data_IF_812164614139
#
_entry.id   IF_812164614139
#
_cell.length_a   1.000
_cell.length_b   1.000
_cell.length_c   1.000
_cell.angle_alpha   90.00
_cell.angle_beta   90.00
_cell.angle_gamma   90.00
#
_symmetry.space_group_name_H-M   'P 1'
#
loop_
_entity.id
_entity.type
_entity.pdbx_description
1 polymer ?
#
# COMPACT_ATOMS: atom_id res chain seq x y z
N UNK A 1 -11.26 -25.15 -16.24
CA UNK A 1 -9.75 -24.28 -17.34
C UNK A 1 -9.11 -24.13 -16.67
N UNK A 2 -7.87 -24.08 -17.30
CA UNK A 2 -6.24 -24.30 -16.37
C UNK A 2 -6.35 -23.23 -15.46
N UNK A 3 -5.66 -22.88 -14.26
CA UNK A 3 -5.32 -21.88 -13.39
C UNK A 3 -4.83 -21.05 -14.13
N UNK A 4 -4.98 -19.40 -14.33
CA UNK A 4 -4.44 -18.65 -14.43
C UNK A 4 -2.55 -18.55 -13.86
N UNK A 5 -1.74 -18.02 -14.64
CA UNK A 5 -0.55 -17.37 -14.05
C UNK A 5 -0.24 -16.30 -14.11
N UNK A 6 -0.39 -15.56 -12.47
CA UNK A 6 -0.66 -14.79 -12.03
C UNK A 6 0.72 -14.24 -11.15
N UNK A 7 1.61 -13.17 -12.00
CA UNK A 7 3.12 -12.91 -11.32
C UNK A 7 2.65 -11.10 -11.02
N UNK A 8 2.81 -10.97 -9.49
CA UNK A 8 3.11 -9.72 -8.95
C UNK A 8 4.39 -8.60 -8.61
N UNK A 9 4.98 -8.14 -9.93
CA UNK A 9 5.99 -7.17 -9.52
C UNK A 9 5.51 -5.98 -8.77
N UNK A 10 6.23 -5.85 -7.55
CA UNK A 10 6.00 -5.10 -6.03
C UNK A 10 7.34 -4.65 -6.06
N UNK A 11 7.33 -3.55 -4.47
CA UNK A 11 8.02 -3.61 -3.70
C UNK A 11 7.45 -3.99 -2.63
N UNK A 12 8.07 -4.67 -1.39
CA UNK A 12 7.47 -5.42 -0.05
C UNK A 12 6.83 -4.11 0.58
N UNK A 13 7.12 -3.39 0.97
CA UNK A 13 7.07 -1.96 1.96
C UNK A 13 6.47 -1.21 0.99
N UNK A 14 5.24 -1.31 0.30
CA UNK A 14 4.04 -0.26 -0.66
C UNK A 14 3.10 -0.41 -0.11
N UNK A 15 2.41 0.64 0.10
CA UNK A 15 1.06 0.28 0.68
C UNK A 15 -0.01 0.34 -0.76
N UNK A 16 0.51 0.86 -2.17
CA UNK A 16 -0.24 0.78 -3.02
C UNK A 16 0.15 -1.17 -3.57
N UNK A 17 1.42 -1.26 -3.47
CA UNK A 17 0.94 -2.99 -3.67
C UNK A 17 0.63 -3.78 -2.80
N UNK A 18 0.39 -3.48 -1.22
CA UNK A 18 -0.27 -3.77 -0.21
C UNK A 18 -1.93 -3.80 -0.72
N UNK A 19 -2.50 -2.86 -0.98
CA UNK A 19 -3.90 -2.93 -1.55
C UNK A 19 -4.12 -4.06 -2.94
N UNK A 20 -2.95 -4.83 -3.58
CA UNK A 20 -2.82 -5.46 -4.36
C UNK A 20 -2.90 -7.31 -4.23
N UNK A 21 -2.37 -7.06 -3.33
CA UNK A 21 -2.01 -8.00 -2.40
C UNK A 21 -3.20 -8.21 -1.83
N UNK A 22 -3.97 -7.81 -1.09
CA UNK A 22 -5.26 -7.79 -0.52
C UNK A 22 -5.98 -7.93 -1.24
N UNK A 23 -6.24 -7.61 -2.43
CA UNK A 23 -7.01 -8.15 -3.31
C UNK A 23 -6.98 -9.12 -4.08
N UNK A 24 -5.73 -9.68 -4.45
CA UNK A 24 -5.79 -11.09 -5.10
C UNK A 24 -5.96 -12.03 -3.45
N UNK A 25 -5.54 -12.27 -2.42
CA UNK A 25 -5.90 -12.45 -1.43
C UNK A 25 -7.45 -12.77 -1.23
N UNK A 26 -7.73 -11.77 -1.19
CA UNK A 26 -9.46 -11.63 -0.94
C UNK A 26 -10.38 -12.47 -2.04
N UNK A 27 -9.65 -12.78 -3.24
CA UNK A 27 -10.07 -12.98 -4.49
C UNK A 27 -9.21 -14.79 -4.25
N UNK A 28 -8.94 -15.06 -3.07
CA UNK A 28 -8.19 -16.86 -3.23
C UNK A 28 -7.36 -16.67 -3.95
N UNK A 29 -6.31 -15.64 -4.82
CA UNK A 29 -5.88 -16.08 -6.30
C UNK A 29 -4.46 -16.37 -5.76
N UNK A 30 -3.86 -17.35 -6.00
CA UNK A 30 -2.04 -17.87 -5.84
C UNK A 30 -1.69 -17.23 -6.94
N UNK A 31 -0.57 -16.60 -6.71
CA UNK A 31 0.20 -15.62 -7.44
C UNK A 31 1.52 -15.93 -7.00
N UNK A 32 2.79 -15.24 -7.75
CA UNK A 32 4.18 -15.43 -7.73
C UNK A 32 4.28 -14.01 -6.97
N UNK A 33 5.52 -13.76 -6.58
CA UNK A 33 5.60 -12.11 -5.67
C UNK A 33 7.26 -12.06 -6.06
N UNK A 34 7.55 -11.19 -7.48
CA UNK A 34 8.48 -10.46 -7.57
C UNK A 34 9.10 -8.85 -7.07
N UNK A 35 9.48 -9.17 -6.01
CA UNK A 35 10.12 -7.95 -5.43
C UNK A 35 11.22 -7.24 -5.73
N UNK A 36 11.10 -5.91 -6.21
CA UNK A 36 12.15 -5.02 -6.69
C UNK A 36 12.81 -4.30 -5.08
N UNK A 37 13.92 -3.62 -5.61
CA UNK A 37 14.51 -2.54 -5.08
C UNK A 37 13.87 -1.33 -5.31
N UNK A 38 13.79 -0.66 -5.11
CA UNK A 38 13.67 1.14 -5.48
C UNK A 38 14.86 1.62 -6.03
N UNK A 39 14.53 2.25 -7.08
CA UNK A 39 15.62 2.35 -8.26
C UNK A 39 15.83 1.49 -9.30
N UNK A 40 16.52 0.92 -9.28
CA UNK A 40 17.20 -0.58 -10.23
C UNK A 40 15.77 -0.44 -10.83
N UNK A 41 14.38 -0.81 -10.24
CA UNK A 41 13.29 -1.75 -10.45
C UNK A 41 12.71 -0.96 -11.84
N UNK A 42 13.38 0.21 -11.81
CA UNK A 42 12.50 1.26 -13.15
C UNK A 42 12.87 0.54 -14.37
N UNK A 43 14.17 0.19 -15.18
CA UNK A 43 14.33 -0.82 -16.07
C UNK A 43 13.39 -1.54 -16.27
N UNK A 44 13.37 -2.83 -15.16
CA UNK A 44 12.54 -4.16 -15.77
C UNK A 44 11.35 -3.80 -15.91
N UNK A 45 10.57 -2.69 -15.08
CA UNK A 45 9.39 -2.17 -14.98
C UNK A 45 8.84 -1.67 -16.26
N UNK A 46 9.37 -0.70 -16.83
CA UNK A 46 9.32 -0.21 -17.75
C UNK A 46 9.36 -1.00 -19.05
N UNK A 47 10.32 -1.99 -19.24
CA UNK A 47 10.08 -3.07 -20.07
C UNK A 47 9.08 -3.63 -20.04
N UNK A 48 8.07 -4.14 -18.79
CA UNK A 48 7.27 -5.20 -19.10
C UNK A 48 5.83 -4.21 -19.15
N UNK A 49 5.77 -3.05 -18.75
CA UNK A 49 4.77 -2.38 -18.80
C UNK A 49 4.78 -0.50 -19.39
N UNK A 50 5.84 -0.45 -19.61
CA UNK A 50 5.55 0.90 -20.02
C UNK A 50 5.75 2.15 -19.24
N UNK A 51 5.54 1.93 -18.17
CA UNK A 51 5.73 2.53 -16.68
C UNK A 51 6.99 2.05 -16.01
N UNK A 52 7.05 2.88 -14.79
CA UNK A 52 8.68 2.95 -13.92
C UNK A 52 8.10 2.91 -12.67
N UNK A 53 6.53 2.69 -12.03
CA UNK A 53 6.33 2.60 -10.74
C UNK A 53 5.49 1.02 -10.99
N UNK A 54 5.57 0.63 -9.04
CA UNK A 54 5.06 -0.74 -8.78
C UNK A 54 3.40 -0.40 -8.17
N UNK A 55 2.36 -1.14 -8.40
CA UNK A 55 2.60 -2.61 -8.83
C UNK A 55 2.09 -2.80 -9.90
N UNK A 56 2.89 -3.71 -10.56
CA UNK A 56 2.28 -4.38 -12.06
C UNK A 56 1.97 -5.68 -12.04
N UNK A 57 0.96 -6.27 -12.34
CA UNK A 57 0.21 -7.94 -12.20
C UNK A 57 0.05 -7.52 -13.58
N UNK A 58 1.13 -9.10 -13.73
CA UNK A 58 1.15 -10.35 -15.05
C UNK A 58 -0.02 -10.46 -15.09
N UNK A 59 -0.70 -11.24 -15.61
CA UNK A 59 -1.69 -12.37 -15.61
C UNK A 59 -1.96 -12.71 -17.66
N UNK A 60 -1.33 -14.16 -17.33
CA UNK A 60 -1.64 -15.22 -19.11
C UNK A 60 -0.57 -14.12 -19.76
N UNK A 61 0.70 -13.65 -19.20
CA UNK A 61 1.29 -12.86 -19.96
C UNK A 61 1.18 -11.30 -20.39
N UNK A 62 -0.20 -11.06 -20.01
CA UNK A 62 -0.57 -9.77 -20.16
C UNK A 62 -0.28 -8.70 -18.67
N UNK A 63 0.23 -7.64 -18.81
CA UNK A 63 0.97 -6.33 -18.04
C UNK A 63 0.03 -5.72 -17.43
N UNK A 64 -0.57 -5.32 -16.27
CA UNK A 64 -1.66 -4.34 -16.04
C UNK A 64 -1.09 -3.53 -14.88
N UNK A 65 -0.78 -2.18 -15.14
CA UNK A 65 -0.64 -1.22 -14.41
C UNK A 65 -1.28 -0.02 -13.37
N UNK A 66 -0.47 -0.04 -12.51
CA UNK A 66 -1.48 0.81 -11.39
C UNK A 66 -2.15 -0.28 -10.44
N UNK A 67 -2.30 0.30 -8.99
CA UNK A 67 -2.96 -0.30 -8.07
C UNK A 67 -4.84 0.10 -8.42
N UNK A 68 -5.30 0.77 -9.03
CA UNK A 68 -6.56 0.68 -9.37
C UNK A 68 -7.28 0.00 -10.32
N UNK A 69 -6.56 0.06 -11.59
CA UNK A 69 -6.45 -1.17 -12.95
C UNK A 69 -6.41 -2.07 -12.22
N UNK A 70 -5.73 -2.34 -11.82
CA UNK A 70 -5.30 -3.81 -11.60
C UNK A 70 -6.52 -4.64 -10.47
N UNK A 71 -7.10 -3.93 -9.73
CA UNK A 71 -8.28 -4.05 -8.54
C UNK A 71 -9.22 -4.46 -9.50
N UNK A 72 -9.56 -3.21 -10.56
CA UNK A 72 -10.84 -3.53 -11.60
C UNK A 72 -10.80 -4.58 -12.23
N UNK A 73 -9.37 -5.06 -12.95
CA UNK A 73 -9.33 -6.26 -13.53
C UNK A 73 -9.43 -7.62 -12.95
N UNK A 74 -9.19 -7.02 -11.55
CA UNK A 74 -9.40 -8.45 -10.61
C UNK A 74 -10.67 -9.12 -10.85
N UNK A 75 -11.37 -7.62 -10.46
CA UNK A 75 -13.01 -7.59 -10.10
C UNK A 75 -13.65 -8.44 -11.35
N UNK A 76 -13.20 -7.53 -12.74
CA UNK A 76 -13.89 -8.41 -14.22
C UNK A 76 -13.75 -9.46 -14.40
N UNK A 77 -12.31 -10.18 -14.12
CA UNK A 77 -11.69 -11.47 -14.79
C UNK A 77 -12.58 -12.37 -13.31
N UNK A 78 -12.32 -12.01 -12.37
CA UNK A 78 -12.40 -13.13 -10.72
C UNK A 78 -13.65 -12.40 -10.08
N UNK A 79 -15.15 -12.52 -10.57
CA UNK A 79 -16.43 -11.50 -9.69
C UNK A 79 -16.33 -11.93 -8.49
N UNK A 80 -16.10 -13.29 -8.22
CA UNK A 80 -16.50 -13.98 -6.99
C UNK A 80 -15.27 -14.25 -5.89
N UNK A 81 -15.02 -13.93 -5.00
CA UNK A 81 -16.11 -13.19 -4.25
C UNK A 81 -15.78 -11.90 -4.37
N UNK A 82 -17.11 -11.17 -4.70
CA UNK A 82 -17.62 -9.92 -5.23
C UNK A 82 -17.02 -8.76 -4.22
N UNK A 83 -15.93 -7.78 -4.72
CA UNK A 83 -15.21 -6.71 -3.67
C UNK A 83 -15.61 -5.38 -3.63
N UNK A 84 -16.61 -5.24 -5.32
CA UNK A 84 -17.16 -4.07 -5.62
C UNK A 84 -18.47 -4.17 -4.93
N UNK A 85 -19.69 -3.22 -4.39
CA UNK A 85 -20.81 -2.89 -4.02
C UNK A 85 -21.75 -3.27 -5.46
N UNK A 86 -22.91 -4.35 -5.20
CA UNK A 86 -23.83 -4.06 -6.50
C UNK A 86 -24.61 -3.23 -6.71
N UNK A 87 -24.86 -2.56 -5.53
CA UNK A 87 -26.41 -1.73 -6.19
C UNK A 87 -24.85 -0.20 -6.48
N UNK A 88 -25.64 0.14 -7.56
CA UNK A 88 -25.21 1.11 -7.81
C UNK A 88 -24.48 2.78 -7.39
N UNK A 89 -25.47 2.95 -6.26
CA UNK A 89 -25.59 4.11 -5.31
C UNK A 89 -23.90 3.73 -4.65
N UNK A 90 -24.02 2.70 -4.09
CA UNK A 90 -22.98 2.17 -2.68
C UNK A 90 -21.52 1.85 -4.02
N UNK A 91 -21.92 1.66 -4.91
CA UNK A 91 -20.62 1.55 -6.14
C UNK A 91 -20.40 2.67 -6.53
N UNK A 92 -20.60 3.39 -7.22
CA UNK A 92 -20.20 4.96 -6.95
C UNK A 92 -19.73 5.96 -5.73
N UNK A 93 -20.16 5.47 -4.55
CA UNK A 93 -19.64 6.00 -3.53
C UNK A 93 -18.49 5.04 -2.64
N UNK A 94 -17.98 3.71 -2.95
CA UNK A 94 -17.13 3.22 -2.82
C UNK A 94 -16.43 3.64 -3.80
N UNK A 95 -16.17 3.88 -5.26
CA UNK A 95 -15.16 4.58 -6.14
C UNK A 95 -14.97 6.07 -5.89
N UNK A 96 -15.75 6.90 -5.33
CA UNK A 96 -15.58 7.79 -5.00
C UNK A 96 -14.20 8.57 -3.67
N UNK A 97 -14.24 6.97 -2.73
CA UNK A 97 -13.39 6.94 -1.56
C UNK A 97 -12.64 6.38 -2.34
N UNK A 98 -12.40 5.43 -3.30
CA UNK A 98 -11.12 4.74 -4.08
C UNK A 98 -10.12 6.14 -4.69
N UNK A 99 -10.82 6.70 -5.43
CA UNK A 99 -10.07 7.63 -5.96
C UNK A 99 -9.75 8.91 -5.00
N UNK A 100 -10.35 9.62 -4.34
CA UNK A 100 -9.73 10.06 -2.95
C UNK A 100 -8.61 9.36 -2.75
N UNK A 101 -8.54 8.28 -2.12
CA UNK A 101 -7.44 7.86 -1.32
C UNK A 101 -6.48 7.51 -2.05
N UNK A 102 -6.66 7.12 -3.62
CA UNK A 102 -4.97 6.99 -4.12
C UNK A 102 -4.78 8.19 -4.67
N UNK A 103 -5.71 9.56 -5.15
CA UNK A 103 -5.00 10.57 -5.70
C UNK A 103 -4.42 11.45 -4.41
N UNK A 104 -4.90 11.25 -3.06
CA UNK A 104 -4.86 12.21 -2.29
C UNK A 104 -3.91 11.92 -0.80
N UNK A 105 -4.92 10.54 -0.17
CA UNK A 105 -4.15 10.03 1.03
C UNK A 105 -3.01 9.04 0.86
N UNK A 106 -2.78 8.57 -0.20
CA UNK A 106 -2.26 7.42 -0.17
C UNK A 106 -0.72 8.48 -0.44
N UNK A 107 -0.30 9.40 -1.22
CA UNK A 107 0.49 10.16 -1.42
C UNK A 107 0.94 10.75 -0.10
N UNK A 108 -0.38 11.09 0.88
CA UNK A 108 0.35 11.96 1.99
C UNK A 108 0.98 10.97 3.48
N UNK A 109 0.16 10.28 3.17
CA UNK A 109 0.74 9.12 4.32
C UNK A 109 1.97 8.30 3.64
N UNK A 110 2.29 8.30 2.08
CA UNK A 110 3.90 7.89 1.86
C UNK A 110 4.64 8.74 2.43
N UNK A 111 4.35 10.42 1.87
CA UNK A 111 5.18 11.71 2.35
C UNK A 111 5.66 11.53 4.20
N UNK A 112 4.88 11.23 4.76
CA UNK A 112 4.71 11.27 6.14
C UNK A 112 5.90 10.43 6.76
N UNK A 113 5.29 8.72 5.76
CA UNK A 113 6.48 7.92 5.91
C UNK A 113 7.69 7.88 6.19
N UNK A 114 7.80 8.79 4.66
CA UNK A 114 9.33 9.03 3.95
C UNK A 114 9.65 10.16 4.70
N UNK A 115 9.54 10.98 5.64
CA UNK A 115 9.93 12.30 6.65
C UNK A 115 11.12 11.38 7.70
N UNK A 116 10.71 10.09 8.10
CA UNK A 116 11.39 9.23 8.74
C UNK A 116 12.63 8.67 7.58
N UNK A 117 11.78 8.11 6.64
CA UNK A 117 13.05 6.73 5.90
C UNK A 117 14.08 7.67 5.28
N UNK A 118 13.57 8.54 4.59
CA UNK A 118 15.00 9.68 3.94
C UNK A 118 16.22 9.82 5.30
N UNK A 119 15.66 9.65 6.22
CA UNK A 119 16.80 9.75 7.73
C UNK A 119 17.58 8.51 8.11
N UNK A 120 16.67 7.27 7.56
CA UNK A 120 17.03 6.30 8.20
C UNK A 120 17.28 5.08 7.16
N UNK A 121 18.13 5.49 6.30
CA UNK A 121 18.91 4.89 4.82
C UNK A 121 18.95 3.33 5.51
N UNK A 122 19.68 2.92 6.82
CA UNK A 122 19.69 1.37 6.80
C UNK A 122 18.54 0.71 7.15
N UNK A 123 17.78 1.26 7.73
CA UNK A 123 16.17 0.69 8.10
C UNK A 123 15.76 0.28 6.56
N UNK A 124 16.00 1.73 5.56
CA UNK A 124 15.13 1.29 4.33
C UNK A 124 15.95 0.00 3.36
N UNK A 125 17.36 -0.06 3.44
CA UNK A 125 17.71 -0.98 3.37
C UNK A 125 17.39 -2.37 3.79
N UNK A 126 16.87 -2.75 4.68
CA UNK A 126 16.27 -3.46 5.22
C UNK A 126 14.95 -3.64 4.91
N UNK A 127 13.90 -3.01 4.85
CA UNK A 127 12.62 -3.20 4.50
C UNK A 127 12.52 -3.31 3.42
N UNK A 128 12.97 -2.70 2.10
CA UNK A 128 13.06 -3.37 0.90
C UNK A 128 13.87 -4.04 0.61
N UNK A 129 14.89 -4.32 0.82
CA UNK A 129 15.75 -5.55 1.02
C UNK A 129 15.79 -6.69 1.62
N UNK A 130 14.35 -7.15 1.89
CA UNK A 130 14.13 -8.47 2.62
C UNK A 130 14.71 -9.51 2.53
N UNK A 131 14.16 -9.44 0.90
CA UNK A 131 14.63 -10.78 0.34
C UNK A 131 15.16 -11.03 -1.19
N UNK A 132 16.04 -9.79 -0.47
CA UNK A 132 17.04 -9.68 -2.17
C UNK A 132 18.59 -10.61 -1.31
N UNK A 133 19.53 -11.26 -1.98
CA UNK A 133 20.89 -11.67 -1.10
C UNK A 133 21.21 -10.34 -0.85
N UNK A 134 22.23 -11.03 0.31
CA UNK A 134 22.82 -10.53 1.39
C UNK A 134 24.13 -9.37 0.45
N UNK A 135 24.48 -9.73 -0.71
CA UNK A 135 25.30 -8.88 -1.62
C UNK A 135 24.58 -7.68 -1.90
N UNK A 136 23.35 -8.36 -2.93
CA UNK A 136 22.25 -7.32 -3.17
C UNK A 136 21.87 -6.25 -2.77
N UNK A 137 21.88 -6.73 -1.19
CA UNK A 137 21.36 -5.96 0.40
C UNK A 137 22.34 -4.61 0.26
N UNK A 138 23.91 -5.38 0.46
CA UNK A 138 24.89 -4.71 0.44
C UNK A 138 25.24 -3.56 -0.31
N UNK A 139 25.12 -3.82 -1.47
CA UNK A 139 25.13 -2.41 -2.43
C UNK A 139 24.28 -1.60 -2.56
N UNK A 140 22.66 -2.16 -2.77
CA UNK A 140 21.70 -1.38 -2.09
C UNK A 140 22.60 -0.04 -1.22
N UNK A 141 22.52 -0.32 -0.21
CA UNK A 141 22.93 -0.07 1.10
C UNK A 141 24.44 1.24 0.83
N UNK A 142 25.13 0.84 0.01
CA UNK A 142 26.26 1.31 -0.50
C UNK A 142 25.33 3.21 -1.75
N UNK A 143 24.67 2.34 -2.53
CA UNK A 143 23.87 3.63 -3.40
C UNK A 143 22.96 4.09 -2.63
N UNK A 144 22.51 3.90 -1.59
CA UNK A 144 21.27 4.86 -1.02
C UNK A 144 21.63 5.86 -0.74
N UNK A 145 22.72 6.70 -0.13
CA UNK A 145 22.88 7.92 0.32
C UNK A 145 23.11 8.85 -1.18
N UNK A 146 23.68 8.02 -1.95
CA UNK A 146 23.10 8.94 -3.14
C UNK A 146 22.43 8.89 -4.18
N UNK A 147 21.24 7.82 -3.51
CA UNK A 147 19.81 8.66 -4.70
C UNK A 147 19.12 9.32 -3.08
N UNK A 148 19.65 9.31 -1.97
CA UNK A 148 18.76 9.94 -0.80
C UNK A 148 17.75 11.51 -1.35
N UNK A 149 18.82 12.40 -2.13
CA UNK A 149 17.50 13.85 -2.61
C UNK A 149 16.70 13.03 -3.14
N UNK A 150 17.01 12.28 -4.70
CA UNK A 150 15.63 12.13 -5.06
C UNK A 150 14.79 11.43 -4.75
N UNK A 151 15.12 10.39 -4.02
CA UNK A 151 14.11 9.95 -2.90
C UNK A 151 12.99 10.47 -1.95
N UNK A 152 13.79 11.83 -1.23
CA UNK A 152 13.72 12.79 -0.72
C UNK A 152 12.36 13.80 -1.86
N UNK A 153 12.66 14.03 -2.76
CA UNK A 153 12.26 14.85 -4.01
C UNK A 153 10.98 14.24 -4.41
N UNK A 154 10.89 13.11 -5.01
CA UNK A 154 10.02 12.33 -5.42
C UNK A 154 8.74 12.13 -4.27
N UNK A 155 9.47 12.02 -2.90
CA UNK A 155 8.47 11.43 -1.92
C UNK A 155 8.03 12.56 -1.40
N UNK A 156 7.92 13.99 -1.98
CA UNK A 156 6.99 15.17 -1.61
C UNK A 156 8.00 15.42 -0.04
N UNK A 157 9.32 15.18 0.51
CA UNK A 157 9.71 15.98 1.86
C UNK A 157 10.29 16.81 1.90
N UNK A 158 10.69 17.16 0.54
CA UNK A 158 12.00 18.13 0.09
C UNK A 158 11.11 20.20 0.24
N UNK A 159 9.94 19.87 0.25
CA UNK A 159 8.61 21.07 0.38
C UNK A 159 8.24 20.66 1.70
N UNK A 160 8.53 21.62 3.21
CA UNK A 160 8.14 21.70 4.44
C UNK A 160 6.63 22.01 4.37
N UNK A 161 6.08 22.78 3.35
CA UNK A 161 4.66 22.99 3.36
C UNK A 161 3.85 21.89 2.89
N UNK A 162 4.70 21.19 2.13
CA UNK A 162 3.85 19.73 1.67
C UNK A 162 3.83 18.65 2.75
N UNK A 163 4.65 18.89 3.56
CA UNK A 163 4.72 17.72 4.87
C UNK A 163 4.08 18.01 5.98
N UNK A 164 4.01 19.30 6.04
CA UNK A 164 2.62 20.11 6.66
C UNK A 164 1.18 19.58 6.16
N UNK A 165 0.65 20.03 5.01
CA UNK A 165 -0.25 19.00 4.19
C UNK A 165 -0.58 17.98 4.55
N UNK A 166 0.59 17.05 4.34
CA UNK A 166 0.85 15.58 4.43
C UNK A 166 -0.07 14.99 5.93
N UNK A 167 0.81 15.85 6.55
CA UNK A 167 0.15 15.46 8.43
C UNK A 167 -1.48 16.06 8.65
N UNK A 168 -1.74 17.36 8.08
CA UNK A 168 -2.96 17.56 7.85
C UNK A 168 -4.15 16.82 7.19
N UNK A 169 -3.86 15.92 5.83
CA UNK A 169 -4.60 15.61 5.31
C UNK A 169 -4.77 13.99 6.25
N UNK A 170 -3.54 13.59 6.72
CA UNK A 170 -3.95 12.26 7.37
C UNK A 170 -4.87 12.47 8.95
N UNK A 171 -4.42 13.49 9.54
CA UNK A 171 -5.36 14.01 10.81
C UNK A 171 -6.83 13.72 10.26
N UNK A 172 -7.11 14.73 9.09
CA UNK A 172 -8.79 14.87 8.44
C UNK A 172 -9.14 13.48 8.05
N UNK A 173 -8.49 12.63 7.29
CA UNK A 173 -8.71 11.43 7.06
C UNK A 173 -9.49 10.43 8.33
N UNK A 174 -7.95 10.15 8.95
CA UNK A 174 -8.93 9.87 10.75
C UNK A 174 -9.72 10.36 10.94
N UNK A 175 -9.94 11.27 11.51
CA UNK A 175 -11.20 12.07 11.79
C UNK A 175 -12.64 11.76 10.82
N UNK A 176 -12.27 11.52 9.57
CA UNK A 176 -13.23 11.04 8.41
C UNK A 176 -13.93 9.84 8.73
N UNK A 177 -12.39 8.79 9.35
CA UNK A 177 -12.84 7.51 8.83
C UNK A 177 -13.64 7.14 10.95
N UNK A 178 -13.16 7.46 11.71
CA UNK A 178 -14.50 7.60 12.70
C UNK A 178 -15.42 8.35 12.63
N UNK A 179 -15.72 9.29 12.07
CA UNK A 179 -17.08 9.71 11.67
C UNK A 179 -17.66 8.64 10.93
N UNK A 180 -17.33 8.27 9.88
CA UNK A 180 -18.35 7.62 8.85
C UNK A 180 -18.11 6.27 9.19
N UNK A 181 -17.82 5.43 10.25
CA UNK A 181 -17.75 4.64 10.93
C UNK A 181 -17.97 4.36 12.43
N UNK A 182 -18.34 5.14 12.59
CA UNK A 182 -19.26 5.45 14.09
C UNK A 182 -20.36 4.39 14.77
N UNK A 183 -21.14 4.57 13.82
CA UNK A 183 -22.64 3.46 14.26
C UNK A 183 -22.50 2.02 13.09
N UNK A 184 -21.44 1.86 12.41
CA UNK A 184 -21.35 0.91 10.89
C UNK A 184 -20.09 0.46 11.08
N UNK A 185 -19.48 -0.76 10.46
CA UNK A 185 -18.45 -1.23 10.52
C UNK A 185 -17.68 -0.89 8.93
N UNK A 186 -18.47 -0.88 8.18
CA UNK A 186 -17.99 -1.11 6.61
C UNK A 186 -18.18 0.54 6.55
N UNK A 187 -17.71 1.22 5.49
CA UNK A 187 -17.40 2.23 4.75
C UNK A 187 -18.66 2.60 3.76
N UNK A 188 -19.00 1.39 3.23
CA UNK A 188 -19.81 1.65 2.37
C UNK A 188 -20.58 0.46 2.59
N UNK A 189 -22.21 0.53 2.40
CA UNK A 189 -22.95 -0.60 2.42
C UNK A 189 -23.11 -1.76 3.98
N UNK A 190 -23.41 -2.95 4.10
CA UNK A 190 -23.26 -3.76 5.26
C UNK A 190 -21.97 -4.79 4.90
N UNK A 191 -20.98 -4.63 4.13
CA UNK A 191 -19.89 -5.66 3.89
C UNK A 191 -19.09 -4.74 3.30
N UNK A 192 -17.32 -5.99 3.59
CA UNK A 192 -16.22 -5.32 3.38
C UNK A 192 -16.41 -5.36 1.68
N UNK A 193 -15.76 -3.94 0.89
CA UNK A 193 -15.67 -3.74 -0.17
C UNK A 193 -14.06 -2.76 -0.52
N UNK A 194 -14.03 -2.48 -1.65
CA UNK A 194 -13.41 -2.05 -1.89
C UNK A 194 -13.15 -0.81 -1.38
N UNK A 195 -13.33 -0.09 -1.26
CA UNK A 195 -13.38 1.23 -0.36
C UNK A 195 -12.77 0.78 1.11
N UNK A 196 -13.30 -0.11 1.74
CA UNK A 196 -12.62 -0.34 3.31
C UNK A 196 -11.27 -0.75 2.71
N UNK A 197 -10.61 -2.03 1.55
CA UNK A 197 -9.93 -1.92 1.41
C UNK A 197 -9.20 -1.26 0.92
N UNK A 198 -9.27 0.21 -0.05
CA UNK A 198 -8.30 1.06 -0.21
C UNK A 198 -7.86 1.49 0.79
N UNK A 199 -8.83 1.86 1.61
CA UNK A 199 -8.92 3.12 3.08
C UNK A 199 -7.82 2.37 3.51
N UNK A 200 -7.89 0.96 4.54
CA UNK A 200 -7.21 0.62 5.14
C UNK A 200 -5.80 0.17 4.51
N UNK A 201 -5.33 -0.36 3.57
CA UNK A 201 -3.94 -0.59 2.68
C UNK A 201 -3.33 0.94 2.66
N UNK A 202 -4.15 1.84 2.36
CA UNK A 202 -3.45 3.26 2.00
C UNK A 202 -3.00 3.80 3.31
N UNK A 203 -4.03 4.07 4.25
CA UNK A 203 -3.14 4.01 5.41
C UNK A 203 -2.85 3.20 6.39
N UNK A 204 -1.97 2.25 5.90
CA UNK A 204 -0.66 1.58 6.51
C UNK A 204 0.44 2.11 6.85
N UNK A 205 0.93 2.79 5.97
CA UNK A 205 2.22 3.77 6.63
C UNK A 205 2.19 4.77 7.82
N UNK A 206 1.41 4.78 8.28
CA UNK A 206 1.13 5.88 9.56
C UNK A 206 0.38 4.74 10.51
N UNK A 207 0.00 3.64 10.57
CA UNK A 207 -0.69 2.47 11.19
C UNK A 207 0.44 1.67 12.17
N UNK A 208 0.37 1.46 12.79
CA UNK A 208 1.02 0.00 13.28
C UNK A 208 0.12 -1.33 13.12
N UNK A 209 0.92 -2.05 12.24
CA UNK A 209 -0.04 -3.28 11.56
C UNK A 209 1.04 -4.72 12.27
N UNK A 210 0.11 -5.42 12.64
CA UNK A 210 1.06 -7.13 12.77
C UNK A 210 0.61 -7.98 11.75
N UNK A 211 0.06 -7.51 10.64
CA UNK A 211 -0.31 -8.26 9.66
C UNK A 211 1.39 -8.63 8.54
N UNK A 212 1.76 -10.21 8.36
CA UNK A 212 2.98 -10.37 8.00
C UNK A 212 3.26 -9.67 6.96
N UNK A 213 2.89 -9.36 5.85
CA UNK A 213 2.91 -8.43 4.80
C UNK A 213 3.07 -6.85 5.12
N UNK A 214 2.78 -6.70 6.07
CA UNK A 214 3.24 -4.81 6.83
C UNK A 214 4.17 -5.35 8.28
N UNK A 215 4.76 -6.24 8.15
CA UNK A 215 5.73 -6.49 9.37
C UNK A 215 7.14 -5.57 8.89
N UNK A 216 7.46 -4.49 9.72
CA UNK A 216 8.30 -3.95 10.42
C UNK A 216 9.80 -4.46 9.83
N UNK A 217 10.86 -4.28 9.50
CA UNK A 217 12.36 -4.67 9.58
C UNK A 217 12.83 -4.05 11.02
N UNK A 218 13.62 -5.24 11.66
CA UNK A 218 13.94 -4.91 13.09
C UNK A 218 15.34 -4.13 12.93
N UNK A 219 15.86 -3.67 13.41
CA UNK A 219 15.72 -2.75 14.46
C UNK A 219 14.39 -2.06 13.72
N UNK A 220 13.38 -1.49 14.33
CA UNK A 220 12.67 -0.31 13.91
C UNK A 220 13.12 1.38 14.78
N UNK A 221 13.56 2.10 13.81
CA UNK A 221 13.92 3.66 14.49
C UNK A 221 12.97 4.24 15.20
N UNK A 222 13.28 5.00 16.18
CA UNK A 222 12.47 5.68 16.99
C UNK A 222 11.97 6.14 16.57
N UNK A 223 12.26 7.24 15.55
CA UNK A 223 11.51 8.20 15.10
C UNK A 223 10.37 7.81 14.19
N UNK A 224 10.47 6.13 13.67
CA UNK A 224 9.56 5.42 12.80
C UNK A 224 8.19 5.14 14.02
N UNK A 225 8.48 4.57 15.35
CA UNK A 225 8.09 3.84 16.42
C UNK A 225 7.18 5.48 16.92
N UNK A 226 7.35 6.87 16.90
CA UNK A 226 7.12 7.93 17.67
C UNK A 226 5.91 8.66 16.21
N UNK A 227 6.65 8.14 14.89
CA UNK A 227 5.71 8.15 14.04
C UNK A 227 3.73 7.55 14.26
N UNK A 228 4.21 6.50 14.10
CA UNK A 228 3.23 5.36 14.64
C UNK A 228 2.48 5.48 15.86
N UNK A 229 2.66 5.90 16.74
CA UNK A 229 2.91 6.35 18.04
C UNK A 229 1.63 7.29 18.47
N UNK A 230 1.90 8.20 17.19
CA UNK A 230 1.65 9.45 17.22
C UNK A 230 -0.44 10.07 17.05
N UNK A 231 -1.00 9.03 17.05
CA UNK A 231 -2.48 8.79 16.36
C UNK A 231 -3.00 7.05 17.18
N UNK A 232 -1.87 6.52 17.63
CA UNK A 232 -2.28 5.18 18.09
C UNK A 232 -3.64 4.76 18.62
N UNK A 233 -4.26 5.57 19.35
CA UNK A 233 -5.53 5.50 20.14
C UNK A 233 -6.66 6.32 19.24
N UNK A 234 -6.19 6.82 18.47
CA UNK A 234 -7.31 7.56 17.65
C UNK A 234 -8.47 6.40 16.97
N UNK A 235 -9.94 6.59 17.00
CA UNK A 235 -10.58 5.36 16.34
C UNK A 235 -10.17 4.81 15.44
N UNK A 236 -10.42 6.29 13.86
CA UNK A 236 -9.46 5.73 12.58
C UNK A 236 -8.23 4.97 12.81
N UNK A 237 -7.26 4.59 13.60
CA UNK A 237 -6.84 3.96 13.54
C UNK A 237 -6.97 2.38 13.90
N UNK A 238 -7.55 2.85 14.99
CA UNK A 238 -8.82 1.51 15.56
C UNK A 238 -9.30 0.60 14.61
N UNK A 239 -9.34 1.21 13.60
CA UNK A 239 -10.36 0.95 12.76
C UNK A 239 -9.65 0.43 11.58
N UNK A 240 -8.40 1.05 11.20
CA UNK A 240 -7.81 0.68 10.09
C UNK A 240 -6.84 -0.90 11.04
N UNK A 241 -6.15 -0.82 12.24
CA UNK A 241 -6.34 -2.13 12.50
C UNK A 241 -7.08 -3.39 12.40
N UNK A 242 -8.19 -3.19 12.65
CA UNK A 242 -9.48 -3.72 13.04
C UNK A 242 -9.85 -4.79 11.54
N UNK A 243 -10.15 -3.83 10.22
CA UNK A 243 -10.02 -4.19 8.80
C UNK A 243 -9.06 -5.34 8.79
N UNK A 244 -7.85 -5.06 9.28
CA UNK A 244 -6.36 -6.01 8.41
C UNK A 244 -6.71 -6.98 9.33
N UNK A 245 -7.28 -6.96 10.62
CA UNK A 245 -7.33 -8.32 11.46
C UNK A 245 -8.51 -9.36 11.12
N UNK A 246 -9.84 -8.66 10.93
CA UNK A 246 -11.06 -9.22 10.38
C UNK A 246 -10.88 -9.50 8.97
N UNK A 247 -10.65 -8.52 8.44
CA UNK A 247 -10.63 -8.53 6.79
C UNK A 247 -9.53 -8.98 5.86
N UNK A 248 -8.57 -9.11 6.31
CA UNK A 248 -7.23 -9.22 5.88
C UNK A 248 -7.20 -10.83 5.55
N UNK A 249 -7.34 -11.60 4.24
CA UNK A 249 -7.00 -12.65 4.74
C UNK A 249 -5.82 -12.95 4.66
N UNK A 250 -5.44 -14.79 5.15
CA UNK A 250 -3.80 -14.75 5.13
C UNK A 250 -3.91 -14.90 3.02
N UNK A 251 -2.14 -14.93 2.88
CA UNK A 251 -2.13 -14.71 1.85
C UNK A 251 -1.99 -16.76 1.24
N UNK A 252 -2.75 -16.36 0.13
CA UNK A 252 -2.97 -17.79 -0.62
C UNK A 252 -1.86 -18.16 -0.97
N UNK A 253 -0.87 -18.28 -0.99
CA UNK A 253 0.54 -19.01 -1.68
C UNK A 253 1.07 -19.80 -0.77
#
# INVERSE_FOLDING_TARGET
MPTPSIVLHQFRASHYNDKVRWALAFKGLKHERVSYLPGPHQIPIKKLSGQTSTPVLVIDGKAIAGSAEIVDTLEAKFPEPRLFPAASAEREQALAIVDRFDREVGPATRTAAFTVFVQELGYVSRLFGGDASTIKRGVYRMVLPLVKPVMAKTNGVTDPANVVRAFDTIRQTLDWIAEATRDRFFLVGDRFSVADLTVAALMSPVVKLEHPDMRQAEPVPEALVKLLAQWKDHPGVLWVQRQYRENRPADPN
#
